data_IF_968344423266
#
_entry.id   IF_968344423266
#
_cell.length_a   1.000
_cell.length_b   1.000
_cell.length_c   1.000
_cell.angle_alpha   90.00
_cell.angle_beta   90.00
_cell.angle_gamma   90.00
#
_symmetry.space_group_name_H-M   'P 1'
#
loop_
_entity.id
_entity.type
_entity.pdbx_description
1 polymer ?
#
# COMPACT_ATOMS: atom_id res chain seq x y z
N UNK A 1 28.82 26.33 30.71
CA UNK A 1 28.08 24.71 30.88
C UNK A 1 29.36 23.82 30.18
N UNK A 2 29.49 22.95 30.89
CA UNK A 2 30.62 22.29 30.60
C UNK A 2 30.68 21.17 29.16
N UNK A 3 31.49 21.52 28.34
CA UNK A 3 31.06 21.05 27.34
C UNK A 3 32.87 19.98 27.25
N UNK A 4 32.38 18.99 27.49
CA UNK A 4 33.52 17.34 28.04
C UNK A 4 32.72 16.85 26.30
N UNK A 5 33.50 17.05 25.61
CA UNK A 5 33.82 16.12 24.54
C UNK A 5 33.12 14.59 24.62
N UNK A 6 32.73 13.60 24.23
CA UNK A 6 32.02 12.56 24.36
C UNK A 6 33.48 11.60 24.32
N UNK A 7 33.27 10.83 25.21
CA UNK A 7 34.20 9.73 24.85
C UNK A 7 34.34 8.96 23.54
N UNK A 8 35.73 8.49 23.14
CA UNK A 8 35.74 7.64 21.65
C UNK A 8 34.98 6.47 21.79
N UNK A 9 34.54 6.22 23.38
CA UNK A 9 33.97 4.61 23.46
C UNK A 9 32.36 4.93 23.35
N UNK A 10 31.63 5.72 23.40
CA UNK A 10 30.42 6.64 23.33
C UNK A 10 29.81 7.04 22.04
N UNK A 11 30.65 7.46 21.16
CA UNK A 11 31.24 7.38 19.55
C UNK A 11 30.80 6.48 19.07
N UNK A 12 31.85 5.18 18.51
CA UNK A 12 31.53 3.85 18.88
C UNK A 12 30.06 3.10 19.05
N UNK A 13 29.85 3.49 20.25
CA UNK A 13 28.87 2.86 20.72
C UNK A 13 27.37 3.23 19.77
N UNK A 14 27.51 4.53 19.94
CA UNK A 14 26.30 5.35 19.09
C UNK A 14 26.35 5.09 17.40
N UNK A 15 27.99 5.21 16.68
CA UNK A 15 27.70 4.01 15.79
C UNK A 15 27.00 3.03 15.08
N UNK A 16 27.55 1.89 16.27
CA UNK A 16 27.20 0.82 16.40
C UNK A 16 25.49 0.25 16.72
N UNK A 17 25.12 0.92 17.63
CA UNK A 17 23.41 0.77 17.73
C UNK A 17 22.50 1.96 16.64
N UNK A 18 23.43 2.69 16.29
CA UNK A 18 22.35 3.38 14.82
C UNK A 18 21.21 4.47 16.02
N UNK A 19 20.80 5.21 15.50
CA UNK A 19 19.67 6.12 16.06
C UNK A 19 18.25 5.48 16.59
N UNK A 20 17.62 5.63 17.68
CA UNK A 20 16.30 4.69 17.98
C UNK A 20 15.77 4.65 16.74
N UNK A 21 14.61 3.93 16.64
CA UNK A 21 13.55 4.43 15.45
C UNK A 21 12.84 5.40 16.27
N UNK A 22 12.63 6.32 15.63
CA UNK A 22 11.50 7.92 15.86
C UNK A 22 10.41 7.18 15.09
N UNK A 23 9.22 8.24 15.83
CA UNK A 23 8.02 8.14 15.43
C UNK A 23 7.59 8.16 13.37
N UNK A 24 8.44 9.60 12.87
CA UNK A 24 8.29 9.21 11.59
C UNK A 24 9.18 8.06 11.04
N UNK A 25 10.06 7.12 11.38
CA UNK A 25 10.44 5.79 11.26
C UNK A 25 9.08 5.06 10.90
N UNK A 26 7.96 5.04 12.28
CA UNK A 26 7.73 4.15 12.41
C UNK A 26 6.08 4.97 11.13
N UNK A 27 6.21 5.83 11.12
CA UNK A 27 4.95 6.31 10.07
C UNK A 27 5.27 5.91 8.44
N UNK A 28 6.81 5.95 8.39
CA UNK A 28 7.11 5.46 6.92
C UNK A 28 6.71 3.87 6.81
N UNK A 29 7.21 3.38 7.79
CA UNK A 29 6.93 1.82 7.68
C UNK A 29 5.33 1.74 7.68
N UNK A 30 4.79 2.40 8.08
CA UNK A 30 2.99 2.23 7.84
C UNK A 30 2.55 2.57 6.10
N UNK A 31 3.13 3.54 5.69
CA UNK A 31 2.78 4.60 4.45
C UNK A 31 3.08 3.12 4.03
N UNK A 32 4.40 2.66 3.95
CA UNK A 32 5.11 1.19 2.85
C UNK A 32 3.78 0.34 2.84
N UNK A 33 3.76 -0.21 3.81
CA UNK A 33 2.41 -1.22 3.80
C UNK A 33 0.94 -1.08 3.66
N UNK A 34 0.83 0.32 3.87
CA UNK A 34 -0.79 0.45 2.92
C UNK A 34 -0.44 0.68 1.76
N UNK A 35 0.88 0.98 0.99
CA UNK A 35 0.55 0.97 -0.58
C UNK A 35 0.81 -0.34 -1.26
N UNK A 36 1.67 -1.54 -0.65
CA UNK A 36 1.71 -2.70 -0.14
C UNK A 36 -0.01 -3.69 -0.57
N UNK A 37 -0.57 -2.85 0.30
CA UNK A 37 -1.73 -3.45 0.21
C UNK A 37 -2.81 -3.24 -0.46
N UNK A 38 -2.55 -1.79 -1.18
CA UNK A 38 -3.50 -1.25 -2.27
C UNK A 38 -3.15 -1.85 -3.70
N UNK A 39 -1.61 -2.13 -3.76
CA UNK A 39 -1.29 -3.02 -5.17
C UNK A 39 -2.15 -4.03 -4.70
N UNK A 40 -2.06 -5.02 -3.71
CA UNK A 40 -2.94 -6.35 -3.91
C UNK A 40 -4.40 -5.89 -4.04
N UNK A 41 -4.66 -4.85 -3.21
CA UNK A 41 -5.73 -4.72 -3.97
C UNK A 41 -6.52 -4.49 -5.65
N UNK A 42 -5.05 -4.19 -5.99
CA UNK A 42 -5.73 -3.95 -7.48
C UNK A 42 -5.69 -5.06 -8.14
N UNK A 43 -4.62 -6.13 -7.86
CA UNK A 43 -4.48 -7.70 -8.01
C UNK A 43 -5.89 -8.23 -7.82
N UNK A 44 -6.65 -7.86 -6.77
CA UNK A 44 -8.01 -8.24 -6.05
C UNK A 44 -9.53 -7.60 -7.09
N UNK A 45 -9.17 -6.18 -7.56
CA UNK A 45 -10.02 -6.00 -8.79
C UNK A 45 -9.97 -6.97 -10.19
N UNK A 46 -8.50 -7.06 -10.66
CA UNK A 46 -8.83 -8.12 -11.59
C UNK A 46 -9.25 -9.49 -11.67
N UNK A 47 -9.11 -10.06 -10.17
CA UNK A 47 -9.86 -11.48 -9.66
C UNK A 47 -11.20 -11.31 -10.01
N UNK A 48 -11.68 -10.08 -9.39
CA UNK A 48 -13.41 -9.83 -9.29
C UNK A 48 -13.56 -9.40 -11.11
N UNK A 49 -12.80 -9.08 -12.13
CA UNK A 49 -13.23 -9.06 -13.58
C UNK A 49 -13.54 -10.29 -14.07
N UNK A 50 -12.85 -11.03 -13.48
CA UNK A 50 -12.47 -12.68 -14.15
C UNK A 50 -13.36 -13.54 -13.46
N UNK A 51 -13.63 -13.17 -12.30
CA UNK A 51 -14.89 -14.24 -11.57
C UNK A 51 -16.21 -13.53 -12.45
N UNK A 52 -16.56 -12.32 -12.59
CA UNK A 52 -17.33 -12.08 -13.31
C UNK A 52 -18.12 -12.57 -14.41
N UNK A 53 -16.42 -12.65 -15.26
CA UNK A 53 -17.11 -13.44 -16.40
C UNK A 53 -17.20 -14.59 -16.57
N UNK A 54 -16.66 -15.14 -15.66
CA UNK A 54 -16.94 -16.73 -15.21
C UNK A 54 -18.39 -17.01 -15.05
N UNK A 55 -18.85 -16.21 -14.27
CA UNK A 55 -19.99 -16.46 -14.16
C UNK A 55 -21.39 -15.87 -14.93
N UNK A 56 -21.02 -14.63 -15.57
CA UNK A 56 -21.78 -14.30 -17.11
C UNK A 56 -21.73 -15.23 -17.93
N UNK A 57 -21.26 -16.20 -18.05
CA UNK A 57 -21.20 -17.73 -18.92
C UNK A 57 -22.00 -18.68 -18.61
N UNK A 58 -22.27 -18.87 -17.58
CA UNK A 58 -23.16 -19.77 -16.66
C UNK A 58 -24.79 -19.16 -16.55
N UNK A 59 -24.86 -17.76 -16.03
CA UNK A 59 -25.74 -17.62 -15.94
C UNK A 59 -25.79 -16.08 -16.66
N UNK A 60 -27.16 -15.96 -17.70
CA UNK A 60 -26.85 -14.84 -18.59
C UNK A 60 -28.72 -14.21 -17.62
N UNK A 61 -28.39 -12.97 -17.26
CA UNK A 61 -29.33 -12.57 -17.02
C UNK A 61 -28.89 -10.90 -17.16
N UNK A 62 -30.22 -10.14 -16.76
CA UNK A 62 -29.86 -8.52 -17.26
C UNK A 62 -28.89 -8.11 -16.46
N UNK A 63 -28.62 -8.34 -15.11
CA UNK A 63 -27.37 -8.01 -14.14
C UNK A 63 -26.09 -8.48 -14.29
N UNK A 64 -26.14 -9.27 -15.38
CA UNK A 64 -24.52 -9.85 -15.86
C UNK A 64 -23.85 -8.52 -16.50
N UNK A 65 -24.35 -7.72 -17.52
CA UNK A 65 -23.80 -6.63 -17.65
C UNK A 65 -24.06 -5.47 -17.34
N UNK A 66 -24.29 -5.05 -16.02
CA UNK A 66 -24.29 -4.14 -15.08
C UNK A 66 -23.13 -4.71 -14.66
N UNK A 67 -23.08 -5.80 -13.81
CA UNK A 67 -21.96 -6.20 -12.73
C UNK A 67 -20.72 -5.74 -13.72
N UNK A 68 -20.18 -6.28 -15.15
CA UNK A 68 -19.26 -5.93 -15.78
C UNK A 68 -19.14 -4.93 -16.24
N UNK A 69 -19.60 -3.99 -15.88
CA UNK A 69 -19.45 -2.43 -16.15
C UNK A 69 -19.11 -1.79 -15.11
N UNK A 70 -19.68 -2.56 -13.66
CA UNK A 70 -19.38 -2.27 -12.24
C UNK A 70 -18.03 -2.46 -12.04
N UNK A 71 -17.26 -3.86 -12.33
CA UNK A 71 -16.33 -4.54 -12.76
C UNK A 71 -15.20 -3.41 -12.82
N UNK A 72 -15.32 -2.85 -14.40
CA UNK A 72 -14.39 -2.23 -15.14
C UNK A 72 -14.44 -0.60 -13.99
N UNK A 73 -15.43 -0.47 -14.06
CA UNK A 73 -15.53 1.49 -12.96
C UNK A 73 -15.03 0.62 -11.73
N UNK A 74 -15.38 -0.02 -11.35
CA UNK A 74 -14.69 -0.19 -9.73
C UNK A 74 -12.69 -0.51 -9.98
N UNK A 75 -12.03 -1.19 -10.78
CA UNK A 75 -10.51 -1.40 -11.14
C UNK A 75 -10.32 0.42 -11.35
N UNK A 76 -11.20 0.74 -12.48
CA UNK A 76 -10.69 2.45 -12.72
C UNK A 76 -10.50 3.04 -11.53
N UNK A 77 -11.58 3.20 -10.60
CA UNK A 77 -11.37 4.11 -9.63
C UNK A 77 -10.17 3.46 -8.49
N UNK A 78 -9.96 2.14 -8.30
CA UNK A 78 -8.71 1.39 -7.46
C UNK A 78 -7.76 2.04 -8.45
N UNK A 79 -7.67 2.22 -9.22
CA UNK A 79 -6.45 2.43 -9.54
C UNK A 79 -5.50 3.92 -9.22
N UNK A 80 -7.03 4.90 -9.99
CA UNK A 80 -6.86 6.25 -9.22
C UNK A 80 -6.45 5.97 -7.81
N UNK A 81 -7.05 5.99 -7.29
CA UNK A 81 -6.92 5.74 -5.58
C UNK A 81 -5.32 5.24 -4.93
N UNK A 82 -5.26 3.98 -5.88
CA UNK A 82 -3.46 3.70 -5.74
C UNK A 82 -2.78 4.61 -6.35
N UNK A 83 -3.04 5.28 -7.38
CA UNK A 83 -1.79 6.57 -7.78
C UNK A 83 -1.93 7.43 -6.90
N UNK A 84 -3.08 7.98 -6.51
CA UNK A 84 -3.15 9.28 -5.56
C UNK A 84 -2.46 8.68 -4.02
N UNK A 85 -2.69 7.40 -3.69
CA UNK A 85 -2.09 6.79 -2.10
C UNK A 85 -0.77 7.02 -2.92
N UNK A 86 -0.13 6.68 -3.79
CA UNK A 86 1.48 6.31 -4.20
C UNK A 86 2.36 7.54 -4.21
N UNK A 87 1.53 9.12 -4.93
CA UNK A 87 2.06 10.21 -4.96
C UNK A 87 2.45 11.04 -3.48
N UNK A 88 1.33 10.97 -2.44
CA UNK A 88 0.72 11.41 -1.21
C UNK A 88 1.73 10.66 -0.51
N UNK A 89 1.48 9.18 -0.43
CA UNK A 89 2.11 8.59 0.96
C UNK A 89 3.45 8.56 1.21
#
# INVERSE_FOLDING_TARGET
MNGSSPAPIDTLIQSFLGSPPTFDTFLALIKFFVLIALTLYLVFGLVIIRQINQMNSTIRTNISFILQIAGWVHLGLSLVVWFIAFVVL
#
